data_IF_888418269807
#
_entry.id   IF_888418269807
#
_cell.length_a   1.000
_cell.length_b   1.000
_cell.length_c   1.000
_cell.angle_alpha   90.00
_cell.angle_beta   90.00
_cell.angle_gamma   90.00
#
_symmetry.space_group_name_H-M   'P 1'
#
loop_
_entity.id
_entity.type
_entity.pdbx_description
1 polymer ?
#
# COMPACT_ATOMS: atom_id res chain seq x y z
N UNK A 1 -13.46 -3.60 -21.15
CA UNK A 1 -14.85 -2.94 -20.39
C UNK A 1 -14.89 -3.66 -18.98
N UNK A 2 -14.41 -2.70 -17.96
CA UNK A 2 -14.73 -3.04 -16.77
C UNK A 2 -14.30 -2.56 -15.36
N UNK A 3 -14.81 -0.99 -15.83
CA UNK A 3 -14.51 -0.17 -14.81
C UNK A 3 -15.42 0.50 -14.00
N UNK A 4 -16.01 1.08 -13.18
CA UNK A 4 -17.08 1.62 -12.85
C UNK A 4 -18.46 1.75 -13.08
N UNK A 5 -19.15 1.23 -12.46
CA UNK A 5 -20.59 1.55 -13.36
C UNK A 5 -20.89 2.64 -12.77
N UNK A 6 -22.31 3.18 -13.50
CA UNK A 6 -22.78 4.77 -12.84
C UNK A 6 -23.12 4.97 -11.49
N UNK A 7 -23.57 3.87 -10.74
CA UNK A 7 -23.77 4.00 -9.44
C UNK A 7 -22.08 3.40 -8.66
N UNK A 8 -21.05 3.22 -8.93
CA UNK A 8 -19.78 3.13 -8.81
C UNK A 8 -19.42 4.66 -8.43
N UNK A 9 -19.60 5.58 -9.81
CA UNK A 9 -19.28 6.80 -10.06
C UNK A 9 -19.75 7.34 -8.99
N UNK A 10 -20.85 7.60 -9.36
CA UNK A 10 -21.64 8.04 -8.39
C UNK A 10 -21.89 7.74 -6.39
N UNK A 11 -21.15 6.89 -5.97
CA UNK A 11 -20.30 6.22 -4.77
C UNK A 11 -18.77 7.19 -4.80
N UNK A 12 -18.19 7.01 -5.14
CA UNK A 12 -16.87 8.11 -5.65
C UNK A 12 -17.46 9.66 -4.74
N UNK A 13 -18.13 10.22 -5.74
CA UNK A 13 -18.26 11.21 -5.62
C UNK A 13 -19.11 11.60 -4.08
N UNK A 14 -20.38 10.35 -3.89
CA UNK A 14 -20.95 10.60 -2.38
C UNK A 14 -19.91 10.32 -1.36
N UNK A 15 -18.59 9.39 -1.94
CA UNK A 15 -17.91 8.88 -0.63
C UNK A 15 -16.79 10.43 -0.13
N UNK A 16 -16.20 11.27 -1.07
CA UNK A 16 -15.79 12.37 -1.14
C UNK A 16 -16.85 13.37 -0.40
N UNK A 17 -17.98 13.50 -0.64
CA UNK A 17 -18.77 14.59 0.20
C UNK A 17 -19.09 14.24 1.50
N UNK A 18 -19.09 13.16 2.03
CA UNK A 18 -18.89 12.54 3.30
C UNK A 18 -17.87 12.32 3.98
N UNK A 19 -16.17 12.93 3.42
CA UNK A 19 -15.16 12.50 4.01
C UNK A 19 -14.91 10.86 4.08
N UNK A 20 -15.50 10.25 3.57
CA UNK A 20 -14.99 8.78 3.46
C UNK A 20 -13.71 8.33 2.71
N UNK A 21 -12.68 7.65 3.33
CA UNK A 21 -11.53 7.24 2.79
C UNK A 21 -11.43 6.52 1.62
N UNK A 22 -11.48 6.50 0.11
CA UNK A 22 -11.54 5.79 -0.75
C UNK A 22 -10.41 4.42 -1.42
N UNK A 23 -10.65 3.31 -0.62
CA UNK A 23 -9.88 2.28 -0.68
C UNK A 23 -9.55 1.75 -2.15
N UNK A 24 -8.81 1.33 -2.51
CA UNK A 24 -8.43 1.04 -4.14
C UNK A 24 -7.80 -0.25 -3.89
N UNK A 25 -7.58 -1.23 -2.61
CA UNK A 25 -7.15 -2.46 -2.94
C UNK A 25 -8.50 -3.04 -3.76
N UNK A 26 -8.08 -4.31 -4.00
CA UNK A 26 -9.05 -5.42 -5.02
C UNK A 26 -9.80 -4.82 -6.24
N UNK A 27 -9.55 -3.16 -6.82
CA UNK A 27 -10.90 -2.76 -7.98
C UNK A 27 -9.65 -3.68 -8.60
N UNK A 28 -9.80 -3.59 -10.33
CA UNK A 28 -8.92 -3.48 -11.31
C UNK A 28 -8.47 -2.20 -11.83
N UNK A 29 -7.42 -2.79 -12.76
CA UNK A 29 -6.91 -0.83 -13.38
C UNK A 29 -7.53 -0.35 -13.46
N UNK A 30 -8.75 -0.80 -14.37
CA UNK A 30 -9.57 0.32 -14.87
C UNK A 30 -10.83 0.98 -14.21
N UNK A 31 -10.92 0.54 -12.86
CA UNK A 31 -11.66 0.96 -12.35
C UNK A 31 -10.21 1.88 -11.03
N UNK A 32 -8.99 1.66 -10.97
CA UNK A 32 -8.25 2.13 -10.31
C UNK A 32 -8.26 3.64 -11.10
N UNK A 33 -8.09 3.62 -12.10
CA UNK A 33 -7.96 4.56 -13.10
C UNK A 33 -9.02 5.80 -13.11
N UNK A 34 -9.83 5.14 -13.65
CA UNK A 34 -11.85 6.12 -13.26
C UNK A 34 -11.82 6.43 -11.69
N UNK A 35 -11.28 5.76 -10.82
CA UNK A 35 -11.26 6.15 -9.21
C UNK A 35 -10.40 8.11 -8.93
N UNK A 36 -9.21 7.45 -9.41
CA UNK A 36 -8.08 8.70 -9.49
C UNK A 36 -8.15 9.94 -10.37
N UNK A 37 -8.97 9.45 -11.15
CA UNK A 37 -9.60 10.63 -11.86
C UNK A 37 -10.97 11.72 -11.43
N UNK A 38 -11.66 10.72 -10.89
CA UNK A 38 -13.11 11.05 -10.03
C UNK A 38 -12.81 11.85 -9.14
N UNK A 39 -11.88 10.69 -8.54
CA UNK A 39 -11.80 11.24 -6.81
C UNK A 39 -10.94 12.82 -6.46
N UNK A 40 -12.00 14.04 -5.54
CA UNK A 40 -11.19 15.40 -5.03
C UNK A 40 -10.41 14.80 -3.75
N UNK A 41 -11.00 13.87 -3.28
CA UNK A 41 -9.41 13.62 -1.70
C UNK A 41 -8.54 12.57 -2.02
N UNK A 42 -7.36 12.72 -1.40
CA UNK A 42 -6.03 11.27 -1.40
C UNK A 42 -7.31 9.84 -1.45
N UNK A 43 -6.47 9.43 -1.90
CA UNK A 43 -7.18 7.39 -1.46
C UNK A 43 -5.88 6.90 -1.23
N UNK A 44 -6.64 5.95 -0.84
CA UNK A 44 -5.58 4.92 -0.17
C UNK A 44 -5.25 3.47 -0.76
N UNK A 45 -4.03 2.88 -1.27
CA UNK A 45 -4.33 1.07 -1.16
C UNK A 45 -3.87 0.86 0.57
N UNK A 46 -4.95 0.37 1.15
CA UNK A 46 -4.82 -0.39 2.68
C UNK A 46 -3.65 -1.01 2.44
N UNK A 47 -3.99 -2.69 1.88
CA UNK A 47 -2.73 -3.58 1.75
C UNK A 47 -2.50 -3.77 -0.10
N UNK A 48 -1.33 -3.64 0.02
CA UNK A 48 -0.93 -4.07 -1.69
C UNK A 48 0.84 -4.34 -1.66
N UNK A 49 1.08 -4.86 -2.37
CA UNK A 49 3.09 -4.58 -2.95
C UNK A 49 3.18 -3.94 -4.68
N UNK A 50 3.14 -3.57 -5.12
CA UNK A 50 3.59 -3.15 -6.41
C UNK A 50 5.11 -2.46 -6.62
N UNK A 51 5.80 -2.77 -5.38
CA UNK A 51 7.01 -2.01 -5.27
C UNK A 51 8.29 -3.14 -5.80
N UNK A 52 8.19 -4.05 -6.57
CA UNK A 52 9.10 -4.79 -6.93
C UNK A 52 10.08 -5.45 -6.15
N UNK A 53 9.58 -5.84 -5.41
CA UNK A 53 10.62 -6.51 -4.41
C UNK A 53 10.69 -8.34 -5.01
N UNK A 54 11.92 -8.15 -5.80
CA UNK A 54 11.82 -9.62 -6.81
C UNK A 54 11.33 -10.71 -6.39
N UNK A 55 10.71 -11.73 -7.09
CA UNK A 55 10.07 -13.04 -7.02
C UNK A 55 11.96 -13.08 -7.10
N UNK A 56 13.45 -13.88 -6.18
CA UNK A 56 14.55 -13.91 -6.22
C UNK A 56 14.23 -15.74 -6.93
N UNK A 57 13.07 -15.76 -7.38
CA UNK A 57 12.43 -17.04 -7.59
C UNK A 57 11.42 -17.23 -8.32
N UNK A 58 11.01 -16.71 -9.47
CA UNK A 58 9.82 -16.59 -10.29
C UNK A 58 9.04 -18.13 -10.11
N UNK A 59 9.47 -19.18 -10.07
CA UNK A 59 9.23 -20.22 -9.51
C UNK A 59 8.43 -20.46 -8.48
N UNK A 60 8.94 -19.68 -7.43
CA UNK A 60 8.61 -20.14 -5.69
C UNK A 60 7.27 -19.56 -5.73
N UNK A 61 6.30 -20.66 -5.28
CA UNK A 61 5.39 -20.34 -4.80
C UNK A 61 5.01 -19.21 -3.78
N UNK A 62 3.63 -18.79 -3.60
CA UNK A 62 2.98 -18.59 -1.64
C UNK A 62 3.30 -19.44 -1.05
N UNK A 63 2.58 -18.88 0.39
CA UNK A 63 2.05 -20.39 1.06
C UNK A 63 1.41 -20.68 0.93
N UNK A 64 0.22 -20.52 0.02
CA UNK A 64 -0.70 -20.83 -0.28
C UNK A 64 -0.36 -22.02 -1.39
N UNK A 65 0.58 -22.11 -2.07
CA UNK A 65 0.72 -22.86 -3.32
C UNK A 65 0.40 -22.23 -4.53
N UNK A 66 -0.13 -20.88 -4.38
CA UNK A 66 -0.42 -19.74 -5.74
C UNK A 66 0.65 -19.26 -6.34
N UNK A 67 1.07 -19.13 -7.61
CA UNK A 67 1.80 -18.95 -8.30
C UNK A 67 2.17 -16.76 -7.33
N UNK A 68 3.13 -16.83 -6.86
CA UNK A 68 3.71 -14.92 -6.11
C UNK A 68 2.96 -14.61 -6.71
N UNK A 69 2.63 -13.33 -6.91
CA UNK A 69 1.94 -12.16 -7.82
C UNK A 69 2.99 -11.53 -8.29
N UNK A 70 3.46 -11.88 -9.37
CA UNK A 70 4.59 -11.58 -10.37
C UNK A 70 4.26 -9.78 -10.89
N UNK A 71 5.09 -8.92 -11.17
CA UNK A 71 4.79 -7.55 -11.01
C UNK A 71 5.20 -7.30 -12.40
N UNK A 72 4.24 -7.18 -13.48
CA UNK A 72 4.62 -5.82 -14.66
C UNK A 72 4.90 -4.73 -14.86
N UNK A 73 6.77 -4.64 -14.70
CA UNK A 73 7.48 -3.76 -14.31
C UNK A 73 7.05 -2.52 -14.83
N UNK A 74 6.77 -2.08 -15.43
CA UNK A 74 6.32 -0.59 -16.31
C UNK A 74 4.88 -0.42 -16.33
N UNK A 75 3.91 -1.25 -15.72
CA UNK A 75 2.76 -0.88 -15.48
C UNK A 75 2.37 -0.65 -14.10
N UNK A 76 2.73 -0.84 -12.81
CA UNK A 76 2.74 -0.99 -11.54
C UNK A 76 3.46 0.27 -11.09
N UNK A 77 4.98 0.60 -11.58
CA UNK A 77 5.18 2.07 -11.27
C UNK A 77 4.46 2.96 -11.18
N UNK A 78 3.80 3.28 -12.45
CA UNK A 78 2.77 4.10 -12.86
C UNK A 78 1.69 4.55 -12.23
N UNK A 79 1.24 3.32 -11.79
CA UNK A 79 0.19 3.77 -10.53
C UNK A 79 -0.10 3.85 -9.22
N UNK A 80 2.09 3.36 -8.98
CA UNK A 80 1.97 3.96 -7.81
C UNK A 80 2.57 5.53 -7.65
N UNK A 81 3.09 5.89 -8.33
CA UNK A 81 3.71 7.54 -9.37
C UNK A 81 2.53 8.48 -8.99
N UNK A 82 1.14 8.04 -9.97
CA UNK A 82 -0.47 8.12 -9.76
C UNK A 82 -0.94 8.57 -8.59
N UNK A 83 -1.10 7.37 -7.81
CA UNK A 83 -1.29 7.44 -5.74
C UNK A 83 -0.30 8.75 -5.97
N UNK A 84 0.50 8.48 -5.74
CA UNK A 84 1.55 9.65 -5.16
C UNK A 84 1.40 11.12 -5.29
N UNK A 85 1.05 11.09 -6.61
CA UNK A 85 0.57 12.50 -7.54
C UNK A 85 -1.12 13.17 -6.64
N UNK A 86 -1.56 12.10 -6.49
CA UNK A 86 -3.57 12.29 -5.94
C UNK A 86 -2.43 12.48 -4.30
N UNK A 87 -1.69 12.28 -3.85
CA UNK A 87 -1.74 12.56 -2.40
C UNK A 87 -1.61 11.80 -1.56
N UNK A 88 -2.46 10.32 -2.28
CA UNK A 88 -2.74 8.86 -1.44
C UNK A 88 -1.53 7.95 -1.07
N UNK A 89 -1.85 6.91 -0.09
CA UNK A 89 -0.75 6.29 0.63
C UNK A 89 -0.83 4.87 0.00
N UNK A 90 0.23 4.00 -0.06
CA UNK A 90 0.26 2.49 -0.04
C UNK A 90 0.89 1.99 1.04
N UNK A 91 0.11 1.11 1.79
CA UNK A 91 -0.02 0.04 3.16
C UNK A 91 0.76 -1.24 2.17
N UNK A 92 2.26 -1.00 2.99
CA UNK A 92 2.82 -2.70 2.46
C UNK A 92 2.42 -3.86 2.49
N UNK A 93 1.69 -4.73 2.23
CA UNK A 93 1.43 -6.24 2.52
C UNK A 93 2.55 -7.10 2.55
N UNK A 94 2.30 -7.89 4.00
CA UNK A 94 3.18 -8.70 4.71
C UNK A 94 2.98 -10.23 4.13
N UNK A 95 1.33 -10.33 3.48
CA UNK A 95 1.04 -11.26 2.49
C UNK A 95 2.64 -12.00 1.44
N UNK A 96 3.15 -13.42 1.41
CA UNK A 96 4.23 -13.31 0.01
C UNK A 96 5.37 -13.03 0.90
N UNK A 97 5.86 -11.76 2.22
CA UNK A 97 6.86 -11.37 2.59
C UNK A 97 7.43 -12.86 3.49
N UNK A 98 8.94 -13.40 3.42
CA UNK A 98 9.03 -14.13 3.91
C UNK A 98 10.06 -14.06 5.75
N UNK A 99 10.62 -12.95 6.10
CA UNK A 99 10.83 -12.27 7.05
C UNK A 99 10.69 -10.43 7.43
N UNK A 100 10.69 -9.86 8.36
CA UNK A 100 11.04 -8.85 8.64
C UNK A 100 11.64 -8.14 7.74
N UNK A 101 12.86 -8.75 6.82
CA UNK A 101 13.53 -7.70 6.27
C UNK A 101 12.93 -8.15 5.17
N UNK A 102 12.21 -8.82 4.21
CA UNK A 102 11.39 -8.62 2.92
C UNK A 102 10.66 -7.56 3.13
N UNK A 103 10.29 -7.15 4.19
CA UNK A 103 9.05 -5.87 4.38
C UNK A 103 9.56 -4.70 4.07
N UNK A 104 10.70 -4.84 5.12
CA UNK A 104 11.72 -3.14 5.57
C UNK A 104 11.95 -2.67 3.86
N UNK A 105 12.42 -4.12 3.21
CA UNK A 105 12.94 -3.64 1.95
C UNK A 105 12.07 -3.32 0.76
N UNK A 106 10.86 -3.87 1.11
CA UNK A 106 9.77 -3.55 0.58
C UNK A 106 9.01 -1.65 0.82
N UNK A 107 9.15 -1.85 1.77
CA UNK A 107 9.11 -0.02 2.27
C UNK A 107 10.04 0.65 1.55
N UNK A 108 11.10 0.33 1.32
CA UNK A 108 12.30 1.31 0.80
C UNK A 108 12.32 1.26 -0.41
N UNK A 109 11.86 -0.03 -0.99
CA UNK A 109 11.41 0.41 -2.76
C UNK A 109 10.55 1.02 -3.21
N UNK A 110 9.29 0.97 -2.09
CA UNK A 110 8.00 1.95 -2.28
C UNK A 110 7.96 3.57 -1.86
N UNK A 111 9.35 3.61 -1.15
CA UNK A 111 10.46 5.67 -0.58
C UNK A 111 10.38 5.36 -2.08
N UNK A 112 11.73 5.04 -2.52
CA UNK A 112 12.09 5.15 -3.85
C UNK A 112 11.33 5.80 -5.20
N UNK A 113 10.31 4.91 -5.55
CA UNK A 113 9.35 5.10 -6.22
C UNK A 113 8.22 6.29 -6.19
N UNK A 114 8.03 6.26 -4.79
CA UNK A 114 6.71 7.20 -4.17
C UNK A 114 7.23 8.33 -3.65
N UNK A 115 7.84 8.45 -2.98
CA UNK A 115 9.14 9.13 -1.66
C UNK A 115 7.92 8.77 -0.31
N UNK A 116 8.77 9.29 0.56
CA UNK A 116 8.18 8.85 1.91
C UNK A 116 7.24 9.43 2.51
N UNK A 117 6.19 10.48 1.75
CA UNK A 117 4.88 10.80 2.05
C UNK A 117 3.81 10.06 1.92
N UNK A 118 4.24 8.73 1.26
CA UNK A 118 3.13 7.97 0.31
C UNK A 118 3.02 6.81 0.41
N UNK A 119 3.96 6.28 1.66
CA UNK A 119 4.25 4.74 2.27
C UNK A 119 3.58 4.52 3.59
N UNK A 120 2.95 3.29 4.14
CA UNK A 120 2.49 2.88 5.42
C UNK A 120 2.47 1.61 5.61
N UNK A 121 2.55 1.12 6.31
CA UNK A 121 1.92 -0.63 7.07
C UNK A 121 0.85 -0.91 7.12
N UNK A 122 0.67 -1.77 6.16
CA UNK A 122 -0.66 -2.42 5.12
C UNK A 122 -0.50 -3.93 5.38
N UNK A 123 -0.68 -4.38 6.62
CA UNK A 123 -0.42 -6.05 7.20
C UNK A 123 -0.84 -6.80 6.36
N UNK A 124 -2.53 -6.78 6.45
CA UNK A 124 -3.66 -7.78 6.11
C UNK A 124 -3.17 -8.82 7.12
N UNK A 125 -2.61 -8.67 8.04
CA UNK A 125 -2.20 -10.15 9.80
C UNK A 125 -3.82 -10.16 10.19
N UNK A 126 -3.91 -11.43 10.21
CA UNK A 126 -5.04 -11.96 10.37
C UNK A 126 -6.21 -12.17 8.91
N UNK A 127 -6.12 -11.46 8.30
CA UNK A 127 -6.90 -11.98 6.95
C UNK A 127 -6.46 -13.18 6.06
N UNK A 128 -5.20 -13.88 6.71
CA UNK A 128 -4.58 -15.11 6.70
C UNK A 128 -3.45 -15.52 7.55
N UNK A 129 -3.64 -16.94 7.96
CA UNK A 129 -2.32 -17.15 8.93
C UNK A 129 -1.29 -17.59 8.85
N UNK A 130 -0.69 -16.72 8.14
CA UNK A 130 0.64 -16.41 7.17
C UNK A 130 1.40 -15.47 6.85
N UNK A 131 1.94 -14.73 8.33
CA UNK A 131 2.85 -13.57 8.97
C UNK A 131 4.17 -13.99 8.48
N UNK A 132 4.91 -12.70 8.14
CA UNK A 132 6.18 -13.00 8.06
C UNK A 132 7.27 -13.73 9.38
N UNK A 133 8.04 -14.12 9.39
CA UNK A 133 9.08 -14.36 10.82
C UNK A 133 9.56 -13.38 11.22
N UNK A 134 9.25 -12.90 12.29
CA UNK A 134 9.39 -11.75 12.92
C UNK A 134 8.33 -11.03 12.97
N UNK A 135 7.47 -10.81 12.16
CA UNK A 135 6.29 -10.24 12.11
C UNK A 135 4.79 -11.18 12.47
N UNK A 136 5.15 -12.09 13.48
CA UNK A 136 4.12 -12.89 13.59
C UNK A 136 2.38 -12.55 13.89
N UNK A 137 2.75 -11.53 14.72
CA UNK A 137 1.58 -10.63 15.62
C UNK A 137 1.95 -9.45 16.16
N UNK A 138 0.80 -8.14 15.91
CA UNK A 138 0.74 -6.79 15.86
C UNK A 138 1.53 -6.60 17.12
N UNK A 139 2.22 -7.56 18.31
CA UNK A 139 3.21 -6.98 19.22
C UNK A 139 4.89 -7.09 18.54
N UNK A 140 4.71 -7.40 17.42
CA UNK A 140 5.77 -7.44 16.74
C UNK A 140 6.46 -6.38 15.99
N UNK A 141 5.29 -5.56 15.61
CA UNK A 141 5.32 -4.37 14.55
C UNK A 141 6.30 -3.49 15.12
N UNK A 142 7.00 -3.05 16.39
CA UNK A 142 7.80 -2.20 16.74
C UNK A 142 9.48 -2.98 16.00
N UNK A 143 9.64 -4.06 15.74
CA UNK A 143 10.58 -5.07 14.91
C UNK A 143 10.52 -3.94 13.38
N UNK A 144 10.10 -3.38 12.35
CA UNK A 144 9.85 -2.68 11.74
C UNK A 144 10.46 -1.34 12.11
N UNK A 145 10.23 -0.45 13.06
CA UNK A 145 10.65 0.54 13.57
C UNK A 145 11.76 0.29 13.66
N UNK A 146 13.21 -1.13 14.48
CA UNK A 146 14.18 -0.83 14.78
C UNK A 146 14.75 -0.81 13.57
N UNK A 147 14.22 -1.98 12.70
CA UNK A 147 14.90 -2.43 11.22
C UNK A 147 15.22 -0.88 10.48
N UNK A 148 14.30 -0.55 10.53
CA UNK A 148 14.12 1.06 9.27
C UNK A 148 15.30 2.09 10.34
N UNK A 149 15.37 2.04 10.94
CA UNK A 149 16.42 3.10 11.91
C UNK A 149 17.70 2.04 11.83
N UNK A 150 18.29 1.22 12.15
CA UNK A 150 19.36 0.39 11.79
C UNK A 150 19.55 0.38 10.32
N UNK A 151 18.52 0.75 9.27
CA UNK A 151 18.74 0.84 8.52
C UNK A 151 18.99 1.98 7.82
N UNK A 152 19.25 2.94 8.80
CA UNK A 152 19.70 4.80 8.61
C UNK A 152 17.97 5.77 8.15
N UNK A 153 17.42 5.05 8.21
CA UNK A 153 16.08 5.88 8.06
C UNK A 153 16.20 7.26 9.18
N UNK A 154 15.73 8.58 9.34
CA UNK A 154 15.53 9.50 10.01
C UNK A 154 14.22 9.02 10.64
N UNK A 155 13.81 9.80 11.54
CA UNK A 155 12.83 9.52 12.73
C UNK A 155 11.39 10.11 11.95
N UNK A 156 11.95 11.41 11.11
CA UNK A 156 11.05 11.59 10.07
C UNK A 156 10.09 10.37 9.30
N UNK A 157 10.93 10.04 8.50
CA UNK A 157 10.43 8.98 7.37
C UNK A 157 10.07 7.57 8.15
N UNK A 158 10.51 7.55 9.33
CA UNK A 158 9.94 6.45 9.75
C UNK A 158 8.48 6.63 10.70
N UNK A 159 7.95 7.90 11.51
CA UNK A 159 6.87 8.67 11.90
C UNK A 159 5.91 8.21 10.57
N UNK A 160 6.28 9.07 9.17
CA UNK A 160 5.32 8.52 8.60
C UNK A 160 5.26 7.52 7.94
N UNK A 161 5.86 6.53 8.04
CA UNK A 161 5.91 4.77 7.48
C UNK A 161 4.74 4.43 8.51
N UNK A 162 5.00 4.92 10.17
CA UNK A 162 4.02 4.01 11.04
C UNK A 162 3.03 4.51 11.14
N UNK A 163 2.76 5.52 10.59
CA UNK A 163 0.62 5.89 10.58
C UNK A 163 1.06 7.64 9.94
N UNK A 164 2.03 8.06 10.40
CA UNK A 164 1.83 9.83 9.88
C UNK A 164 1.17 9.87 8.61
N UNK A 165 1.62 9.11 7.91
CA UNK A 165 1.24 9.22 6.13
C UNK A 165 -0.45 9.03 6.36
N UNK A 166 -0.79 7.95 6.91
CA UNK A 166 -2.60 7.43 6.75
C UNK A 166 -2.95 8.44 7.90
N UNK A 167 -2.49 9.37 9.05
CA UNK A 167 -3.13 10.59 9.53
C UNK A 167 -3.33 11.69 8.65
N UNK A 168 -2.47 11.93 7.48
CA UNK A 168 -2.33 13.28 6.78
C UNK A 168 -3.31 12.98 5.35
N UNK A 169 -3.78 11.86 5.22
CA UNK A 169 -4.87 11.37 4.65
C UNK A 169 -6.42 11.70 5.40
N UNK A 170 -6.20 11.06 6.35
CA UNK A 170 -7.79 11.49 7.21
C UNK A 170 -7.73 12.45 7.15
N UNK A 171 -6.71 13.63 7.89
CA UNK A 171 -6.90 14.62 8.18
C UNK A 171 -7.14 15.36 6.78
N UNK A 172 -6.73 15.36 5.69
CA UNK A 172 -7.16 16.22 4.11
C UNK A 172 -8.33 15.48 3.36
N UNK A 173 -9.27 14.31 4.10
CA UNK A 173 -10.37 13.57 3.57
C UNK A 173 -11.46 14.16 4.80
N UNK A 174 -10.87 14.62 6.04
CA UNK A 174 -11.75 14.17 7.08
C UNK A 174 -12.30 16.12 7.22
N UNK A 175 -11.03 17.12 7.08
CA UNK A 175 -11.36 18.50 7.47
C UNK A 175 -11.87 19.13 6.28
N UNK A 176 -13.21 18.62 5.37
CA UNK A 176 -13.72 19.38 4.41
C UNK A 176 -14.49 20.75 4.98
#
# INVERSE_FOLDING_TARGET
TGGLTQRGKLAIKRMNQLGVVVDLVHINDVGMWEILELTTSPVVLSHSSHTNFPATDPERLSPLGMPRPQLVLPRDREKLKALAANGGVLGIIWFSKEDLHDVVSDIETAIEVMGPDHVGLGSDLYGLELAPKGLEDIAKVPAITRALVARGHSDDVVLKVLGGNYLRVFDQVWRR
#
